data_IF_974872765135
#
_entry.id   IF_974872765135
#
_cell.length_a   1.000
_cell.length_b   1.000
_cell.length_c   1.000
_cell.angle_alpha   90.00
_cell.angle_beta   90.00
_cell.angle_gamma   90.00
#
_symmetry.space_group_name_H-M   'P 1'
#
loop_
_entity.id
_entity.type
_entity.pdbx_description
1 polymer ?
#
# COMPACT_ATOMS: atom_id res chain seq x y z
N UNK A 1 -4.95 21.13 1.76
CA UNK A 1 -5.60 19.68 1.31
C UNK A 1 -4.95 19.21 0.88
N UNK A 2 -3.68 18.29 1.71
CA UNK A 2 -3.19 17.24 1.50
C UNK A 2 -3.75 16.08 0.02
N UNK A 3 -3.21 15.70 -0.78
CA UNK A 3 -3.83 15.26 -1.85
C UNK A 3 -3.30 13.63 -1.38
N UNK A 4 -4.43 12.77 -1.10
CA UNK A 4 -3.92 11.13 -0.18
C UNK A 4 -3.41 10.42 -1.78
N UNK A 5 -2.22 10.49 -1.78
CA UNK A 5 -1.72 9.58 -3.11
C UNK A 5 -2.89 8.20 -3.52
N UNK A 6 -2.87 8.21 -4.79
CA UNK A 6 -3.86 6.92 -5.31
C UNK A 6 -3.02 6.12 -4.44
N UNK A 7 -4.01 4.47 -4.55
CA UNK A 7 -2.83 3.44 -4.63
C UNK A 7 -2.04 3.09 -5.75
N UNK A 8 -2.33 3.77 -7.12
CA UNK A 8 -1.05 3.54 -8.30
C UNK A 8 0.03 4.18 -7.81
N UNK A 9 -0.12 5.26 -7.73
CA UNK A 9 1.32 6.25 -7.02
C UNK A 9 1.91 5.96 -6.33
N UNK A 10 1.26 5.48 -5.16
CA UNK A 10 1.52 4.94 -3.64
C UNK A 10 2.63 3.46 -4.32
N UNK A 11 2.22 2.91 -4.91
CA UNK A 11 2.73 1.52 -5.31
C UNK A 11 3.97 1.68 -6.03
N UNK A 12 3.87 2.72 -6.98
CA UNK A 12 4.96 3.17 -7.68
C UNK A 12 5.97 3.72 -7.28
N UNK A 13 6.06 4.52 -6.01
CA UNK A 13 7.03 5.51 -5.26
C UNK A 13 7.82 3.96 -4.68
N UNK A 14 6.41 3.03 -3.78
CA UNK A 14 7.46 1.72 -2.95
C UNK A 14 8.13 1.21 -3.92
N UNK A 15 8.34 0.91 -5.24
CA UNK A 15 8.62 0.07 -6.56
C UNK A 15 10.19 0.90 -6.80
N UNK A 16 9.65 2.24 -6.53
CA UNK A 16 11.03 3.39 -6.92
C UNK A 16 11.74 3.44 -5.31
N UNK A 17 11.53 3.12 -4.32
CA UNK A 17 12.49 2.34 -3.45
C UNK A 17 12.87 1.77 -3.26
N UNK A 18 12.49 0.17 -3.58
CA UNK A 18 12.82 -0.97 -3.40
C UNK A 18 14.20 -0.99 -4.51
N UNK A 19 13.56 -0.04 -5.82
CA UNK A 19 15.00 -0.36 -7.03
C UNK A 19 16.03 0.10 -6.64
N UNK A 20 16.21 1.50 -5.65
CA UNK A 20 17.07 1.97 -5.61
C UNK A 20 17.77 1.33 -3.66
N UNK A 21 16.91 1.08 -3.47
CA UNK A 21 17.65 -0.22 -2.14
C UNK A 21 18.31 -1.66 -2.89
N UNK A 22 17.99 -2.19 -4.10
CA UNK A 22 18.47 -3.25 -4.37
C UNK A 22 19.64 -2.88 -5.25
N UNK A 23 20.04 -1.70 -5.88
CA UNK A 23 21.12 -0.87 -6.52
C UNK A 23 22.26 -0.92 -5.76
N UNK A 24 22.35 -1.18 -4.47
CA UNK A 24 23.10 -1.33 -3.49
C UNK A 24 24.42 -0.05 -3.29
N UNK A 25 24.23 1.33 -3.85
CA UNK A 25 25.14 2.13 -4.38
C UNK A 25 24.41 3.34 -3.38
N UNK A 26 23.55 3.18 -2.59
CA UNK A 26 23.11 3.82 -1.68
C UNK A 26 24.00 4.29 -0.52
N UNK A 27 24.30 5.47 0.23
CA UNK A 27 24.88 5.64 1.66
C UNK A 27 24.01 5.24 2.61
N UNK A 28 24.74 4.63 3.64
CA UNK A 28 23.56 3.73 4.38
C UNK A 28 22.66 4.58 5.16
N UNK A 29 22.85 6.28 6.13
CA UNK A 29 21.88 6.67 6.13
C UNK A 29 20.89 6.83 5.15
N UNK A 30 21.28 7.08 3.87
CA UNK A 30 20.03 7.41 2.95
C UNK A 30 19.67 6.30 2.81
N UNK A 31 19.77 4.83 2.82
CA UNK A 31 19.22 3.54 2.78
C UNK A 31 18.17 3.41 4.30
N UNK A 32 18.74 3.79 5.31
CA UNK A 32 17.69 3.56 6.45
C UNK A 32 16.48 4.90 6.14
N UNK A 33 16.61 6.26 5.77
CA UNK A 33 16.02 7.03 5.31
C UNK A 33 14.92 6.20 3.84
N UNK A 34 14.92 5.71 2.97
CA UNK A 34 14.86 4.86 2.08
C UNK A 34 13.91 4.16 2.52
N UNK A 35 14.20 2.89 3.40
CA UNK A 35 13.46 1.95 3.91
C UNK A 35 12.69 2.62 4.61
N UNK A 36 12.88 3.69 5.92
CA UNK A 36 11.51 3.60 6.52
C UNK A 36 10.47 4.04 5.34
N UNK A 37 10.75 5.27 4.40
CA UNK A 37 9.39 5.40 3.74
C UNK A 37 9.11 4.13 3.13
N UNK A 38 10.05 3.27 2.62
CA UNK A 38 9.12 2.27 2.04
C UNK A 38 8.26 1.57 2.75
N UNK A 39 8.64 1.37 4.31
CA UNK A 39 7.52 0.53 5.26
C UNK A 39 6.49 1.44 5.51
N UNK A 40 6.25 2.87 5.37
CA UNK A 40 5.18 3.79 5.72
C UNK A 40 4.38 3.02 3.89
N UNK A 41 4.92 3.37 2.77
CA UNK A 41 3.95 3.22 1.72
C UNK A 41 3.61 2.19 1.59
N UNK A 42 4.40 0.82 2.54
CA UNK A 42 3.91 -0.58 2.37
C UNK A 42 2.54 -0.73 2.99
N UNK A 43 2.60 -0.28 3.97
CA UNK A 43 1.22 0.08 5.23
C UNK A 43 0.30 1.07 4.47
N UNK A 44 0.61 2.12 3.89
CA UNK A 44 0.00 2.66 3.34
C UNK A 44 -1.59 2.27 2.22
N UNK A 45 -0.56 1.34 1.48
CA UNK A 45 -1.21 0.31 0.26
C UNK A 45 -1.69 -0.54 0.71
N UNK A 46 -1.47 -1.04 1.80
CA UNK A 46 -1.94 -2.12 2.77
C UNK A 46 -3.51 -1.76 3.32
N UNK A 47 -3.67 -0.54 3.40
CA UNK A 47 -4.92 0.20 4.05
C UNK A 47 -5.72 0.42 3.04
N UNK A 48 -5.10 0.95 1.60
CA UNK A 48 -6.23 1.01 1.00
C UNK A 48 -6.88 -0.23 0.49
N UNK A 49 -6.03 -1.11 0.52
CA UNK A 49 -6.33 -2.39 -0.01
C UNK A 49 -7.42 -3.21 1.13
N UNK A 50 -7.39 -2.80 1.96
CA UNK A 50 -8.09 -3.22 3.39
C UNK A 50 -9.32 -3.02 3.37
N UNK A 51 -9.49 -0.84 2.95
CA UNK A 51 -10.88 -0.62 3.27
C UNK A 51 -11.87 -0.47 1.53
N UNK A 52 -10.91 -1.14 0.57
CA UNK A 52 -11.40 -1.42 -0.56
C UNK A 52 -12.21 -2.70 -0.29
N UNK A 53 -11.53 -3.86 0.60
CA UNK A 53 -12.53 -4.91 0.58
C UNK A 53 -13.52 -5.02 2.18
N UNK A 54 -13.49 -4.05 2.52
CA UNK A 54 -14.25 -3.81 3.68
C UNK A 54 -15.36 -3.01 2.73
N UNK A 55 -15.65 -2.54 1.85
CA UNK A 55 -16.29 -2.02 0.64
C UNK A 55 -17.31 -2.76 0.08
N UNK A 56 -16.55 -3.75 -0.37
CA UNK A 56 -16.95 -4.73 -1.29
C UNK A 56 -17.75 -5.31 -0.82
N UNK A 57 -17.28 -6.16 1.10
CA UNK A 57 -17.58 -7.06 2.04
C UNK A 57 -19.42 -6.28 2.33
N UNK A 58 -19.28 -5.05 2.46
CA UNK A 58 -20.33 -3.98 3.12
C UNK A 58 -21.31 -4.32 1.76
N UNK A 59 -20.98 -4.05 0.30
CA UNK A 59 -21.60 -4.04 -0.52
C UNK A 59 -22.89 -5.33 -0.94
N UNK A 60 -21.66 -6.78 -0.94
CA UNK A 60 -22.32 -7.96 -1.05
C UNK A 60 -23.61 -8.11 0.32
N UNK A 61 -22.97 -7.64 1.50
CA UNK A 61 -23.83 -7.74 2.91
C UNK A 61 -25.32 -7.22 2.30
N UNK A 62 -25.10 -5.89 1.91
CA UNK A 62 -26.74 -5.00 1.90
C UNK A 62 -27.19 -5.38 0.13
N UNK A 63 -26.53 -6.30 -0.15
CA UNK A 63 -27.52 -7.51 -1.66
C UNK A 63 -28.26 -8.58 -1.18
N UNK A 64 -28.00 -8.84 -0.22
CA UNK A 64 -28.40 -10.27 0.49
C UNK A 64 -27.86 -11.73 -0.04
N UNK A 65 -26.62 -11.55 -0.64
CA UNK A 65 -25.86 -12.42 -0.87
C UNK A 65 -24.58 -13.05 -0.14
N UNK A 66 -25.50 -13.98 1.36
CA UNK A 66 -24.44 -14.72 2.17
C UNK A 66 -23.56 -15.89 1.52
N UNK A 67 -22.18 -15.49 0.79
CA UNK A 67 -21.49 -16.31 0.65
C UNK A 67 -20.16 -15.29 1.00
N UNK A 68 -19.87 -15.78 2.34
CA UNK A 68 -18.38 -14.94 2.77
C UNK A 68 -16.98 -15.34 1.90
N UNK A 69 -16.65 -14.60 1.15
CA UNK A 69 -14.89 -14.93 0.99
C UNK A 69 -14.29 -15.19 2.50
N UNK A 70 -13.94 -16.39 3.01
CA UNK A 70 -13.43 -16.46 4.29
C UNK A 70 -11.80 -16.56 3.39
N UNK A 71 -10.73 -15.98 4.00
CA UNK A 71 -9.76 -16.02 3.74
C UNK A 71 -8.84 -17.38 3.91
#
# INVERSE_FOLDING_TARGET
>A
MDKELSFDDAMKELETIVQKLEQGDVPLEAALDQFQEGIKLSRYCKSIVEDAEKTVIKMIKENGSEEILED
#
